data_IF_981613680368
#
_entry.id   IF_981613680368
#
_cell.length_a   1.000
_cell.length_b   1.000
_cell.length_c   1.000
_cell.angle_alpha   90.00
_cell.angle_beta   90.00
_cell.angle_gamma   90.00
#
_symmetry.space_group_name_H-M   'P 1'
#
loop_
_entity.id
_entity.type
_entity.pdbx_description
1 polymer ?
#
# COMPACT_ATOMS: atom_id res chain seq x y z
N UNK A 1 -9.29 -12.53 -7.31
CA UNK A 1 -7.98 -12.73 -7.06
C UNK A 1 -7.39 -10.96 -6.73
N UNK A 2 -8.17 -9.72 -7.46
CA UNK A 2 -7.37 -8.44 -7.16
C UNK A 2 -7.21 -7.89 -5.47
N UNK A 3 -8.70 -8.12 -4.58
CA UNK A 3 -8.54 -7.80 -3.09
C UNK A 3 -8.04 -8.68 -2.45
N UNK A 4 -7.67 -9.96 -3.30
CA UNK A 4 -7.13 -11.17 -1.80
C UNK A 4 -5.74 -10.94 -1.90
N UNK A 5 -4.83 -10.73 -3.10
CA UNK A 5 -3.70 -10.78 -3.72
C UNK A 5 -2.86 -9.62 -2.15
N UNK A 6 -3.24 -8.67 -1.74
CA UNK A 6 -2.51 -7.80 -0.74
C UNK A 6 -2.78 -9.08 0.46
N UNK A 7 -3.43 -9.60 0.82
CA UNK A 7 -3.83 -10.20 2.34
C UNK A 7 -2.91 -11.85 2.13
N UNK A 8 -2.39 -11.87 1.41
CA UNK A 8 -1.39 -12.89 1.31
C UNK A 8 -0.03 -12.67 2.55
N UNK A 9 0.20 -14.00 2.78
CA UNK A 9 0.99 -14.52 3.94
C UNK A 9 2.22 -14.33 3.36
N UNK A 10 2.77 -15.03 2.45
CA UNK A 10 3.31 -15.27 1.32
C UNK A 10 3.48 -15.02 -0.22
N UNK A 11 4.15 -13.76 -0.78
CA UNK A 11 4.23 -13.65 -1.96
C UNK A 11 6.00 -14.51 -2.86
N UNK A 12 5.32 -15.26 -4.30
CA UNK A 12 5.85 -16.06 -4.90
C UNK A 12 5.87 -15.88 -5.99
N UNK A 13 7.38 -16.02 -7.04
CA UNK A 13 7.64 -15.77 -8.35
C UNK A 13 7.15 -17.88 -8.69
N UNK A 14 6.64 -17.87 -9.66
CA UNK A 14 6.15 -19.07 -10.01
C UNK A 14 6.76 -19.22 -11.20
N UNK A 15 8.18 -18.64 -11.83
CA UNK A 15 9.18 -18.84 -13.12
C UNK A 15 9.66 -20.10 -13.19
N UNK A 16 10.13 -20.86 -11.96
CA UNK A 16 10.64 -21.86 -12.65
C UNK A 16 10.41 -22.96 -11.36
N UNK A 17 9.61 -23.95 -11.51
CA UNK A 17 9.89 -25.14 -10.23
C UNK A 17 10.91 -25.17 -9.31
N UNK A 18 11.98 -25.19 -9.57
CA UNK A 18 12.77 -24.70 -8.54
C UNK A 18 12.84 -24.32 -7.67
N UNK A 19 13.28 -22.84 -8.27
CA UNK A 19 12.49 -21.15 -7.17
C UNK A 19 11.45 -21.38 -6.41
N UNK A 20 10.36 -21.85 -7.30
CA UNK A 20 8.93 -22.07 -6.26
C UNK A 20 9.23 -23.01 -5.38
N UNK A 21 9.88 -24.35 -5.22
CA UNK A 21 9.93 -24.98 -4.32
C UNK A 21 11.23 -24.42 -2.84
N UNK A 22 11.71 -23.94 -3.61
CA UNK A 22 13.27 -22.94 -3.07
C UNK A 22 12.12 -21.76 -2.11
N UNK A 23 11.22 -21.26 -2.50
CA UNK A 23 10.89 -20.36 -1.73
C UNK A 23 9.86 -20.80 -0.81
N UNK A 24 8.59 -21.83 -1.13
CA UNK A 24 7.75 -22.52 -0.31
C UNK A 24 8.55 -23.26 0.37
N UNK A 25 9.89 -23.56 0.10
CA UNK A 25 10.52 -24.51 1.66
C UNK A 25 11.15 -23.36 2.13
N UNK A 26 11.60 -22.63 1.97
CA UNK A 26 11.93 -21.12 3.19
C UNK A 26 10.94 -21.19 4.34
N UNK A 27 9.81 -20.41 3.47
CA UNK A 27 8.24 -20.04 4.04
C UNK A 27 8.24 -21.68 4.96
N UNK A 28 8.10 -22.67 4.56
CA UNK A 28 7.62 -23.44 5.65
C UNK A 28 8.52 -23.63 6.54
N UNK A 29 9.90 -23.49 7.00
CA UNK A 29 11.26 -23.56 7.74
C UNK A 29 10.76 -22.36 8.68
N UNK A 30 10.54 -20.78 8.20
CA UNK A 30 10.15 -19.84 8.74
C UNK A 30 8.95 -20.53 9.42
N UNK A 31 7.54 -20.62 8.94
CA UNK A 31 6.90 -20.98 9.56
C UNK A 31 6.96 -21.94 11.04
N UNK A 32 7.87 -23.13 11.42
CA UNK A 32 8.23 -23.69 12.20
C UNK A 32 9.31 -23.22 13.00
N UNK A 33 9.53 -21.77 12.58
CA UNK A 33 10.31 -21.21 13.37
C UNK A 33 11.69 -21.46 13.41
N UNK A 34 12.72 -21.35 12.25
CA UNK A 34 13.88 -21.79 11.57
C UNK A 34 14.22 -20.56 12.69
N UNK A 35 15.64 -20.55 13.05
CA UNK A 35 16.03 -19.46 14.43
C UNK A 35 17.34 -19.08 13.39
N UNK A 36 17.64 -19.62 12.04
CA UNK A 36 18.22 -18.77 11.72
C UNK A 36 18.64 -17.84 10.02
N UNK A 37 17.07 -18.19 9.79
CA UNK A 37 16.41 -17.88 8.41
C UNK A 37 15.88 -15.98 9.21
N UNK A 38 16.69 -15.41 8.50
CA UNK A 38 16.13 -13.99 8.48
C UNK A 38 15.98 -13.54 7.58
N UNK A 39 15.09 -12.07 7.14
CA UNK A 39 15.12 -11.77 6.45
C UNK A 39 15.67 -10.89 5.28
N UNK A 40 14.98 -10.99 3.97
CA UNK A 40 15.58 -10.47 2.98
C UNK A 40 16.07 -9.10 3.01
N UNK A 41 16.62 -8.28 1.75
CA UNK A 41 16.60 -6.86 2.11
C UNK A 41 15.23 -6.14 1.73
N UNK A 42 14.72 -7.28 0.76
CA UNK A 42 13.52 -7.06 -0.04
C UNK A 42 12.26 -6.69 0.91
N UNK A 43 12.04 -8.07 1.83
CA UNK A 43 11.62 -8.10 3.28
C UNK A 43 11.90 -7.33 4.25
N UNK A 44 12.80 -6.68 4.23
CA UNK A 44 13.15 -5.97 5.53
C UNK A 44 12.43 -4.35 5.10
N UNK A 45 12.48 -3.78 3.54
CA UNK A 45 12.71 -2.55 2.94
C UNK A 45 10.99 -2.77 2.79
N UNK A 46 10.51 -3.72 2.79
CA UNK A 46 8.94 -3.82 2.02
C UNK A 46 8.44 -3.63 3.57
N UNK A 47 8.71 -4.30 5.10
CA UNK A 47 8.03 -4.05 6.39
C UNK A 47 8.41 -2.79 6.41
N UNK A 48 9.64 -1.77 6.49
CA UNK A 48 9.43 -0.21 6.90
C UNK A 48 8.84 0.20 6.16
N UNK A 49 8.56 -0.10 4.47
CA UNK A 49 7.14 0.64 3.96
C UNK A 49 6.29 0.91 4.75
N UNK A 50 5.75 -0.50 5.06
CA UNK A 50 4.63 -1.09 5.58
C UNK A 50 4.29 -0.27 6.95
N UNK A 51 5.25 -0.45 7.80
CA UNK A 51 5.06 0.19 8.85
C UNK A 51 4.73 2.20 8.87
N UNK A 52 5.89 2.67 7.96
CA UNK A 52 5.76 3.92 7.80
C UNK A 52 4.13 4.23 7.19
N UNK A 53 3.69 3.18 6.58
CA UNK A 53 2.14 3.68 5.90
C UNK A 53 1.23 3.46 7.31
N UNK A 54 1.27 3.41 8.28
CA UNK A 54 0.29 3.43 9.28
C UNK A 54 0.52 4.55 10.24
N UNK A 55 1.66 5.75 9.58
CA UNK A 55 1.20 7.30 9.86
C UNK A 55 0.43 8.17 9.45
N UNK A 56 0.00 8.10 8.05
CA UNK A 56 -1.15 8.52 7.44
C UNK A 56 -2.32 8.76 7.35
N UNK A 57 -2.96 9.51 7.71
CA UNK A 57 -4.29 10.03 8.43
C UNK A 57 -5.01 10.40 6.54
N UNK A 58 -4.81 10.00 5.81
CA UNK A 58 -5.71 10.03 4.08
C UNK A 58 -6.33 9.31 4.36
N UNK A 59 -7.37 10.28 4.22
CA UNK A 59 -8.81 10.26 3.75
C UNK A 59 -9.05 8.63 2.97
N UNK A 60 -8.25 8.55 1.82
CA UNK A 60 -8.46 7.49 0.55
C UNK A 60 -8.08 6.39 1.17
N UNK A 61 -6.68 5.68 1.42
CA UNK A 61 -5.73 4.97 1.54
C UNK A 61 -4.49 4.94 2.50
N UNK A 62 -3.75 4.02 3.53
CA UNK A 62 -2.46 4.14 3.71
C UNK A 62 -1.61 3.55 2.99
N UNK A 63 -0.62 4.19 2.17
CA UNK A 63 0.77 3.86 1.72
C UNK A 63 1.98 4.21 1.98
N UNK A 64 2.70 3.47 2.52
CA UNK A 64 4.18 3.84 2.63
C UNK A 64 5.46 3.68 1.51
N UNK A 65 6.41 3.82 1.85
CA UNK A 65 7.71 3.99 1.31
C UNK A 65 8.56 4.17 1.99
N UNK A 66 9.78 3.14 1.63
CA UNK A 66 10.92 3.82 1.96
C UNK A 66 12.08 3.55 0.60
N UNK A 67 12.81 3.77 0.83
CA UNK A 67 14.09 3.89 0.03
C UNK A 67 15.12 3.03 0.57
N UNK A 68 16.62 2.16 -0.02
CA UNK A 68 17.06 1.77 0.64
C UNK A 68 18.26 1.65 -0.54
N UNK A 69 19.40 1.55 -0.08
CA UNK A 69 20.82 1.34 -1.13
C UNK A 69 20.59 -0.30 -1.06
N UNK A 70 21.61 -0.70 -2.60
CA UNK A 70 21.79 -2.37 -2.91
C UNK A 70 22.33 -2.74 -1.61
N UNK A 71 23.33 -2.54 -0.72
CA UNK A 71 23.57 -2.96 0.76
C UNK A 71 22.68 -3.39 1.76
N UNK A 72 21.59 -2.30 1.47
CA UNK A 72 20.43 -3.02 2.41
C UNK A 72 20.22 -1.50 3.42
N UNK A 73 20.39 -0.45 3.03
CA UNK A 73 21.00 0.42 4.09
C UNK A 73 19.63 1.67 3.96
N UNK A 74 18.61 1.96 5.33
CA UNK A 74 17.70 2.75 4.83
C UNK A 74 18.03 4.47 4.78
N UNK A 75 18.13 5.23 3.54
CA UNK A 75 18.19 6.14 3.23
C UNK A 75 17.01 6.79 3.59
N UNK A 76 15.68 6.80 3.01
CA UNK A 76 14.84 7.59 3.34
C UNK A 76 12.82 7.08 3.36
N UNK A 77 12.29 7.62 4.26
CA UNK A 77 11.04 6.67 4.22
C UNK A 77 10.18 8.07 3.95
N UNK A 78 8.81 7.36 3.97
CA UNK A 78 7.65 8.38 3.38
C UNK A 78 6.27 7.32 3.43
N UNK A 79 5.18 8.04 3.56
CA UNK A 79 3.94 8.14 3.71
C UNK A 79 2.84 9.13 3.13
N UNK A 80 1.70 8.27 3.01
CA UNK A 80 0.81 9.93 2.10
C UNK A 80 0.31 10.27 2.99
N UNK A 81 0.61 11.65 3.20
CA UNK A 81 -0.03 12.64 4.09
C UNK A 81 0.42 14.36 3.16
N UNK A 82 -0.68 15.23 4.00
CA UNK A 82 -0.51 16.66 3.95
C UNK A 82 0.81 17.22 4.35
N UNK A 83 1.44 18.07 2.91
CA UNK A 83 2.54 18.24 3.50
C UNK A 83 3.09 19.80 4.47
N UNK A 84 3.38 20.27 4.96
CA UNK A 84 3.98 21.51 6.00
C UNK A 84 4.68 22.37 5.72
N UNK A 85 4.34 24.00 6.00
CA UNK A 85 5.01 24.64 5.69
C UNK A 85 6.88 24.74 6.45
N UNK A 86 7.82 24.77 5.50
CA UNK A 86 9.07 24.59 6.22
C UNK A 86 9.36 22.63 5.45
N UNK A 87 8.99 22.43 5.13
CA UNK A 87 9.15 21.11 4.97
C UNK A 87 8.81 19.70 5.66
N UNK A 88 8.75 18.35 4.91
CA UNK A 88 7.90 17.51 5.84
C UNK A 88 6.41 17.62 5.75
N UNK A 89 6.01 16.66 6.32
CA UNK A 89 4.33 16.48 6.30
C UNK A 89 3.65 16.73 8.26
N UNK A 90 2.68 16.62 8.09
CA UNK A 90 1.88 16.97 9.17
C UNK A 90 1.97 15.74 10.19
N UNK A 91 2.25 15.65 11.21
CA UNK A 91 2.70 14.43 12.83
C UNK A 91 0.76 14.41 13.66
N UNK A 92 0.78 13.48 13.80
CA UNK A 92 -0.01 13.62 15.27
C UNK A 92 0.66 14.79 16.47
N UNK A 93 -0.09 15.75 17.01
CA UNK A 93 0.39 16.16 17.84
C UNK A 93 0.75 18.12 17.46
N UNK A 94 0.96 18.19 15.96
CA UNK A 94 1.03 19.07 15.37
C UNK A 94 -0.09 19.88 15.91
N UNK A 95 0.57 21.72 16.09
CA UNK A 95 -0.44 22.90 16.05
C UNK A 95 0.09 23.89 15.39
N UNK A 96 -0.74 24.63 14.05
CA UNK A 96 -2.12 23.96 13.78
C UNK A 96 -2.02 22.81 12.90
N UNK A 97 -3.01 22.08 13.07
CA UNK A 97 -3.25 20.44 12.24
C UNK A 97 -3.88 21.05 11.06
N UNK A 98 -3.20 20.86 9.60
CA UNK A 98 -3.62 21.05 8.58
C UNK A 98 -4.20 19.61 7.89
N UNK A 99 -4.27 18.84 8.30
CA UNK A 99 -4.44 17.66 7.30
C UNK A 99 -5.96 17.40 7.16
N UNK A 100 -6.09 16.74 6.01
CA UNK A 100 -7.63 16.64 5.43
C UNK A 100 -8.48 16.67 6.12
N UNK A 101 -8.40 16.35 6.97
CA UNK A 101 -9.89 15.12 7.69
C UNK A 101 -9.86 16.47 9.11
N UNK A 102 -9.44 17.48 8.91
CA UNK A 102 -9.01 17.95 10.29
C UNK A 102 -10.37 19.27 9.77
N UNK A 103 -10.12 19.53 8.50
CA UNK A 103 -10.75 20.26 7.26
C UNK A 103 -12.61 20.02 6.59
N UNK A 104 -12.66 18.67 7.28
CA UNK A 104 -13.69 17.92 6.80
C UNK A 104 -14.20 17.73 5.00
N UNK A 105 -13.28 17.70 4.48
CA UNK A 105 -13.54 18.44 3.04
C UNK A 105 -12.07 17.44 2.24
N UNK A 106 -12.58 16.39 1.57
CA UNK A 106 -11.57 16.25 0.67
C UNK A 106 -11.57 17.09 -0.66
N UNK A 107 -10.64 17.66 -0.75
CA UNK A 107 -9.89 18.40 -1.95
C UNK A 107 -10.21 18.42 -3.32
N UNK A 108 -9.94 16.87 -3.33
CA UNK A 108 -9.98 16.23 -4.86
C UNK A 108 -11.23 16.22 -5.19
N UNK A 109 -12.47 15.91 -4.14
CA UNK A 109 -13.52 15.68 -4.90
C UNK A 109 -13.93 17.01 -5.06
N UNK A 110 -13.84 17.99 -4.40
CA UNK A 110 -14.27 19.20 -4.63
C UNK A 110 -13.61 20.14 -5.85
N UNK A 111 -12.79 19.72 -6.44
CA UNK A 111 -11.90 20.39 -7.57
C UNK A 111 -12.33 19.14 -8.68
N UNK A 112 -12.76 18.42 -8.34
CA UNK A 112 -13.70 17.63 -9.47
C UNK A 112 -14.92 17.87 -9.89
N UNK A 113 -15.31 18.10 -8.58
CA UNK A 113 -17.46 18.49 -9.18
C UNK A 113 -17.17 20.06 -9.91
N UNK A 114 -16.11 21.08 -9.25
CA UNK A 114 -16.29 22.44 -9.97
C UNK A 114 -15.66 22.84 -11.44
N UNK A 115 -14.90 21.71 -12.01
CA UNK A 115 -14.37 21.38 -13.13
C UNK A 115 -15.46 20.27 -13.97
N UNK A 116 -16.36 19.61 -13.82
CA UNK A 116 -17.46 19.23 -14.28
C UNK A 116 -18.39 20.78 -14.31
N UNK A 117 -18.81 21.08 -13.46
CA UNK A 117 -19.51 22.17 -13.39
C UNK A 117 -18.95 23.31 -14.68
N UNK A 118 -17.86 23.52 -14.49
CA UNK A 118 -17.74 24.56 -15.32
C UNK A 118 -17.76 24.11 -16.60
N UNK A 119 -16.75 22.60 -16.92
CA UNK A 119 -17.19 21.94 -18.18
C UNK A 119 -18.75 22.16 -18.75
N UNK A 120 -19.62 21.78 -18.05
CA UNK A 120 -21.06 21.38 -18.07
C UNK A 120 -21.96 22.88 -18.44
N UNK A 121 -21.33 24.03 -17.96
CA UNK A 121 -21.63 25.21 -18.13
C UNK A 121 -20.91 26.46 -19.49
N UNK A 122 -20.12 25.45 -19.42
CA UNK A 122 -19.10 26.20 -21.03
C UNK A 122 -19.99 25.20 -21.98
N UNK A 123 -20.26 24.00 -22.05
CA UNK A 123 -21.08 23.21 -23.22
C UNK A 123 -22.87 23.70 -23.30
N UNK A 124 -23.35 24.28 -22.76
CA UNK A 124 -24.41 25.04 -22.37
C UNK A 124 -24.24 26.26 -23.24
N UNK A 125 -23.09 27.38 -22.83
CA UNK A 125 -23.19 28.44 -23.54
C UNK A 125 -22.85 28.16 -25.29
N UNK A 126 -22.50 26.71 -25.83
CA UNK A 126 -21.89 26.75 -27.44
C UNK A 126 -23.43 25.82 -27.53
N UNK A 127 -24.71 25.80 -27.12
CA UNK A 127 -25.65 24.92 -27.30
C UNK A 127 -25.53 23.67 -27.85
N UNK A 128 -24.37 22.80 -26.93
CA UNK A 128 -24.30 21.59 -27.03
C UNK A 128 -25.13 20.78 -25.79
N UNK A 129 -25.50 21.12 -24.80
CA UNK A 129 -26.74 20.19 -24.19
C UNK A 129 -27.97 20.47 -24.85
N UNK A 130 -28.73 18.54 -24.94
CA UNK A 130 -29.99 18.76 -25.22
C UNK A 130 -31.33 19.73 -24.23
N UNK A 131 -32.26 19.67 -24.91
CA UNK A 131 -33.74 20.20 -24.27
C UNK A 131 -33.51 20.08 -23.04
N UNK A 132 -33.61 18.45 -23.06
CA UNK A 132 -33.82 18.12 -22.06
C UNK A 132 -32.77 18.51 -20.38
N UNK A 133 -31.92 18.43 -20.54
CA UNK A 133 -30.94 18.78 -19.67
C UNK A 133 -30.70 20.62 -19.38
N UNK A 134 -30.47 21.31 -20.67
CA UNK A 134 -29.86 22.68 -20.95
C UNK A 134 -30.08 23.61 -19.79
N UNK A 135 -31.70 23.18 -19.59
CA UNK A 135 -32.01 24.61 -18.50
C UNK A 135 -31.87 23.61 -16.72
N UNK A 136 -31.14 22.72 -16.48
CA UNK A 136 -31.07 22.43 -15.36
C UNK A 136 -29.50 23.12 -14.82
N UNK A 137 -29.66 23.71 -13.52
CA UNK A 137 -28.18 23.50 -13.41
C UNK A 137 -27.04 22.69 -13.08
N UNK A 138 -26.36 23.18 -13.39
CA UNK A 138 -24.79 22.31 -13.50
C UNK A 138 -24.75 21.61 -12.46
N UNK A 139 -24.44 22.39 -11.23
CA UNK A 139 -24.29 21.02 -10.02
C UNK A 139 -24.94 20.34 -9.61
N UNK A 140 -26.78 20.60 -10.42
CA UNK A 140 -27.63 19.08 -10.02
C UNK A 140 -27.01 18.20 -11.07
N UNK A 141 -27.17 18.05 -12.13
CA UNK A 141 -26.41 17.87 -13.09
C UNK A 141 -24.97 16.80 -12.33
N UNK A 142 -24.19 17.42 -11.94
CA UNK A 142 -23.18 16.92 -11.13
C UNK A 142 -23.03 16.08 -10.36
N UNK A 143 -23.95 16.55 -9.25
CA UNK A 143 -24.32 15.79 -7.87
C UNK A 143 -24.87 14.42 -8.55
N UNK A 144 -25.89 14.42 -9.56
CA UNK A 144 -26.67 13.29 -9.93
C UNK A 144 -25.29 12.28 -10.87
N UNK A 145 -24.37 12.89 -11.46
CA UNK A 145 -23.25 12.04 -12.04
C UNK A 145 -22.26 11.55 -10.40
N UNK A 146 -22.24 12.10 -9.58
CA UNK A 146 -21.41 11.84 -8.20
C UNK A 146 -21.83 10.59 -7.36
N UNK A 147 -22.80 11.03 -7.08
CA UNK A 147 -24.19 10.94 -5.92
C UNK A 147 -25.05 10.20 -6.33
N UNK A 148 -26.04 10.54 -7.46
CA UNK A 148 -27.28 10.15 -7.37
C UNK A 148 -27.90 9.38 -8.20
N UNK A 149 -28.76 9.49 -9.13
CA UNK A 149 -29.11 8.16 -10.02
C UNK A 149 -28.69 7.57 -11.41
N UNK A 150 -28.10 8.49 -11.62
CA UNK A 150 -26.90 8.00 -12.72
C UNK A 150 -25.32 7.74 -12.27
N UNK A 151 -25.61 7.98 -10.84
CA UNK A 151 -23.86 7.72 -10.79
C UNK A 151 -23.16 6.10 -11.38
N UNK A 152 -24.25 5.10 -11.49
CA UNK A 152 -23.63 3.80 -11.70
C UNK A 152 -22.90 4.26 -13.32
N UNK A 153 -23.68 4.38 -14.58
CA UNK A 153 -22.59 4.91 -15.44
C UNK A 153 -22.11 5.61 -16.22
N UNK A 154 -22.04 6.52 -14.93
CA UNK A 154 -20.39 7.42 -14.75
C UNK A 154 -19.30 6.86 -14.11
N UNK A 155 -19.66 5.85 -13.19
CA UNK A 155 -18.95 5.37 -12.10
C UNK A 155 -17.70 4.63 -13.51
N UNK A 156 -16.36 4.86 -13.50
CA UNK A 156 -15.19 4.05 -14.29
C UNK A 156 -14.82 4.79 -14.96
N UNK A 157 -15.27 6.11 -15.50
CA UNK A 157 -14.79 7.25 -16.42
C UNK A 157 -13.66 7.34 -15.60
N UNK A 158 -13.04 8.22 -16.76
CA UNK A 158 -11.73 8.79 -16.23
C UNK A 158 -10.93 9.91 -15.45
N UNK A 159 -12.69 10.67 -15.57
CA UNK A 159 -12.71 11.94 -14.55
C UNK A 159 -12.99 11.66 -13.32
N UNK A 160 -13.31 10.68 -12.70
CA UNK A 160 -13.23 9.94 -11.57
C UNK A 160 -12.19 9.33 -11.60
N UNK A 161 -10.99 9.09 -11.85
CA UNK A 161 -9.86 8.68 -11.85
C UNK A 161 -8.59 9.72 -11.59
N UNK A 162 -9.06 11.21 -11.34
CA UNK A 162 -8.42 12.41 -11.21
C UNK A 162 -7.63 12.15 -9.75
N UNK A 163 -6.36 12.14 -9.92
CA UNK A 163 -5.74 12.02 -8.36
C UNK A 163 -4.61 13.51 -7.87
N UNK A 164 -4.87 14.81 -9.26
CA UNK A 164 -3.88 15.92 -8.96
C UNK A 164 -4.26 17.12 -7.84
N UNK A 165 -5.51 16.70 -7.80
CA UNK A 165 -6.02 18.30 -6.83
C UNK A 165 -5.99 17.52 -5.42
N UNK A 166 -5.34 16.63 -5.11
CA UNK A 166 -5.42 15.50 -3.68
C UNK A 166 -4.13 17.20 -2.83
N UNK A 167 -4.24 16.99 -2.09
CA UNK A 167 -3.61 18.19 -1.00
C UNK A 167 -2.36 17.17 -0.46
N UNK A 168 -2.78 15.67 -0.27
CA UNK A 168 -1.74 14.37 0.07
C UNK A 168 -0.72 14.51 -0.78
N UNK A 169 1.09 14.62 -0.57
CA UNK A 169 1.96 14.22 -0.60
C UNK A 169 1.68 13.00 -1.00
N UNK A 170 2.04 11.76 -2.12
CA UNK A 170 2.09 10.11 -1.72
C UNK A 170 2.95 10.27 -1.46
N UNK A 171 3.36 8.81 -0.60
CA UNK A 171 4.46 8.01 -0.74
C UNK A 171 5.66 8.00 -0.91
N UNK A 172 5.62 7.74 -2.26
CA UNK A 172 6.99 7.41 -2.99
C UNK A 172 7.65 8.91 -3.34
N UNK A 173 6.54 9.89 -3.27
CA UNK A 173 7.12 11.51 -2.95
C UNK A 173 8.18 11.87 -1.84
N UNK A 174 7.06 11.24 -0.86
CA UNK A 174 7.32 11.79 0.60
C UNK A 174 9.05 11.30 1.24
N UNK A 175 8.87 10.25 0.46
CA UNK A 175 10.30 9.58 0.63
C UNK A 175 11.55 10.00 -0.45
N UNK A 176 11.01 10.52 -1.39
CA UNK A 176 11.94 11.43 -2.27
C UNK A 176 12.41 12.66 -2.20
N UNK A 177 11.41 13.51 -1.45
CA UNK A 177 11.21 14.71 -1.28
C UNK A 177 12.16 14.31 0.57
N UNK A 178 11.98 13.51 1.13
CA UNK A 178 13.05 13.62 2.54
C UNK A 178 14.02 13.19 2.21
N UNK A 179 14.48 12.65 1.61
CA UNK A 179 15.93 12.41 1.28
C UNK A 179 16.65 13.74 0.81
N UNK A 180 15.71 14.26 -0.31
CA UNK A 180 16.48 15.66 -1.23
C UNK A 180 16.02 16.91 -0.02
N UNK A 181 15.23 17.02 1.06
CA UNK A 181 15.55 17.53 2.18
C UNK A 181 16.53 17.89 3.08
N UNK A 182 17.08 16.84 3.18
CA UNK A 182 18.53 16.24 4.02
C UNK A 182 19.43 16.19 3.35
N UNK A 183 19.86 16.46 2.00
CA UNK A 183 20.51 16.83 1.20
C UNK A 183 21.68 15.01 0.97
N UNK A 184 20.90 13.71 1.14
CA UNK A 184 20.79 12.66 1.05
C UNK A 184 20.31 11.87 -0.75
N UNK A 185 21.15 11.73 -1.14
CA UNK A 185 21.02 11.16 -2.91
C UNK A 185 20.28 9.72 -2.80
N UNK A 186 19.43 9.35 -3.54
CA UNK A 186 18.51 8.62 -3.85
C UNK A 186 19.11 7.25 -5.33
N UNK A 187 20.06 8.44 -5.78
CA UNK A 187 20.51 7.64 -6.88
C UNK A 187 20.44 6.48 -6.85
N UNK A 188 20.54 5.85 -8.20
CA UNK A 188 20.62 4.09 -8.06
C UNK A 188 20.00 3.07 -6.64
N UNK A 189 19.45 3.81 -5.82
CA UNK A 189 18.51 3.13 -4.94
C UNK A 189 17.12 2.29 -5.44
N UNK A 190 17.18 1.69 -4.13
CA UNK A 190 15.49 0.86 -4.58
C UNK A 190 14.35 1.46 -3.39
N UNK A 191 13.96 1.51 -4.33
CA UNK A 191 12.38 1.94 -3.08
C UNK A 191 11.28 0.93 -3.27
N UNK A 192 11.07 0.67 -2.26
CA UNK A 192 10.16 0.18 -1.38
C UNK A 192 8.93 0.92 -1.60
N UNK A 193 7.61 -0.09 -1.63
CA UNK A 193 5.79 0.95 -1.85
C UNK A 193 5.17 -0.12 -1.48
N UNK A 194 4.13 0.13 -0.53
CA UNK A 194 3.22 -0.83 -0.29
C UNK A 194 2.14 -0.84 -1.38
N UNK A 195 1.92 0.43 -1.86
CA UNK A 195 0.93 -0.02 -3.61
C UNK A 195 1.71 0.59 -4.52
N UNK A 196 1.82 -0.23 -5.87
CA UNK A 196 2.15 0.13 -7.43
C UNK A 196 2.16 1.92 -7.43
N UNK A 197 3.08 2.71 -7.47
CA UNK A 197 3.32 4.06 -8.44
C UNK A 197 2.26 4.52 -9.22
N UNK A 198 1.70 5.09 -8.82
CA UNK A 198 0.54 6.21 -10.01
C UNK A 198 2.02 7.31 -11.09
N UNK A 199 0.97 6.99 -11.86
CA UNK A 199 2.04 8.75 -13.20
C UNK A 199 2.70 9.41 -12.77
N UNK A 200 1.81 10.26 -11.60
CA UNK A 200 2.23 11.37 -10.81
C UNK A 200 3.72 10.90 -10.10
N UNK A 201 3.98 9.81 -9.05
CA UNK A 201 4.89 8.92 -8.72
C UNK A 201 6.58 8.57 -9.59
N UNK A 202 5.42 8.07 -10.38
CA UNK A 202 6.74 7.61 -11.26
C UNK A 202 7.21 8.43 -12.00
N UNK A 203 6.92 9.85 -12.74
CA UNK A 203 8.38 11.05 -13.14
C UNK A 203 8.69 11.58 -11.87
N UNK A 204 8.74 11.34 -10.82
CA UNK A 204 9.54 11.65 -9.58
C UNK A 204 10.52 10.25 -9.74
N UNK A 205 10.27 9.29 -9.94
CA UNK A 205 11.42 7.92 -9.66
C UNK A 205 11.63 8.01 -10.72
N UNK A 206 11.82 8.32 -11.47
CA UNK A 206 12.46 8.56 -13.23
C UNK A 206 13.48 9.34 -12.93
N UNK A 207 13.04 10.78 -12.70
CA UNK A 207 13.91 11.92 -12.30
C UNK A 207 14.48 12.11 -11.26
N UNK A 208 14.25 10.96 -10.26
CA UNK A 208 15.43 11.03 -9.21
C UNK A 208 16.53 10.09 -9.07
N UNK A 209 16.32 9.04 -10.32
CA UNK A 209 17.57 8.30 -10.86
C UNK A 209 17.57 6.86 -9.82
N UNK A 210 16.48 6.60 -9.35
CA UNK A 210 16.19 5.44 -8.68
C UNK A 210 16.04 4.02 -9.47
N UNK A 211 16.92 2.99 -9.36
CA UNK A 211 16.93 2.49 -10.32
C UNK A 211 15.75 0.88 -10.23
N UNK A 212 15.07 1.23 -9.09
CA UNK A 212 14.45 0.04 -9.11
C UNK A 212 13.25 0.17 -8.01
N UNK A 213 11.97 -0.50 -8.67
CA UNK A 213 10.86 -0.13 -7.32
C UNK A 213 10.16 -1.83 -6.99
N UNK A 214 10.10 -1.88 -5.50
CA UNK A 214 9.05 -3.26 -5.36
C UNK A 214 7.80 -2.60 -4.74
N UNK A 215 7.04 -3.35 -5.05
CA UNK A 215 5.45 -2.87 -4.99
C UNK A 215 4.56 -4.43 -4.30
N UNK A 216 3.62 -4.02 -3.59
CA UNK A 216 2.84 -5.45 -2.94
C UNK A 216 1.55 -4.93 -3.57
N UNK A 217 0.96 -4.01 -3.46
CA UNK A 217 -0.99 -4.16 -4.05
C UNK A 217 -0.54 -3.03 -5.57
N UNK A 218 -1.16 -3.98 -6.68
CA UNK A 218 -1.20 -3.68 -7.78
C UNK A 218 -1.91 -2.68 -7.80
N UNK A 219 -1.88 -1.56 -8.88
CA UNK A 219 -2.56 -0.35 -9.14
C UNK A 219 -3.38 0.42 -10.73
N UNK A 220 -4.53 -0.55 -10.32
CA UNK A 220 -4.95 -0.79 -12.19
C UNK A 220 -5.29 0.18 -13.28
N UNK A 221 -5.68 1.48 -11.88
CA UNK A 221 -5.67 2.58 -12.78
C UNK A 221 -4.24 3.42 -12.88
N UNK A 222 -3.00 3.64 -12.36
CA UNK A 222 -2.20 3.56 -12.56
C UNK A 222 -1.64 3.44 -14.32
N UNK A 223 -1.21 4.84 -14.99
CA UNK A 223 -0.92 5.18 -16.49
C UNK A 223 1.10 5.04 -16.66
N UNK A 224 1.47 4.31 -15.34
CA UNK A 224 2.56 4.44 -15.18
C UNK A 224 3.21 3.76 -16.46
N UNK A 225 2.88 2.52 -16.96
CA UNK A 225 3.34 1.87 -18.22
C UNK A 225 3.07 2.81 -19.68
N UNK A 226 2.02 3.22 -19.70
CA UNK A 226 1.75 3.80 -21.14
C UNK A 226 2.59 5.08 -21.04
N UNK A 227 2.73 5.98 -19.95
CA UNK A 227 3.52 6.98 -20.41
C UNK A 227 5.29 7.19 -20.01
N UNK A 228 5.50 6.01 -19.61
CA UNK A 228 6.76 6.66 -19.30
C UNK A 228 7.68 4.97 -20.11
N UNK A 229 6.95 4.47 -21.23
CA UNK A 229 7.44 3.10 -21.53
C UNK A 229 8.53 3.28 -22.04
N UNK A 230 9.48 4.31 -22.50
CA UNK A 230 10.75 5.19 -22.61
C UNK A 230 11.91 4.88 -21.44
N UNK A 231 11.58 4.68 -20.09
CA UNK A 231 11.99 5.11 -18.70
C UNK A 231 11.67 3.90 -17.70
N UNK A 232 10.39 3.17 -17.82
CA UNK A 232 10.05 2.38 -16.66
C UNK A 232 10.23 0.90 -18.01
N UNK A 233 10.62 -0.24 -16.64
CA UNK A 233 9.99 -1.69 -17.18
C UNK A 233 9.16 -1.99 -16.11
N UNK A 234 7.85 -2.64 -16.41
CA UNK A 234 7.07 -3.40 -15.61
C UNK A 234 6.78 -4.55 -15.75
N UNK A 235 7.45 -5.43 -14.84
CA UNK A 235 7.87 -6.85 -14.41
C UNK A 235 8.70 -7.25 -15.23
N UNK A 236 10.26 -6.80 -15.69
CA UNK A 236 10.86 -7.42 -16.25
C UNK A 236 11.42 -8.84 -16.26
N UNK A 237 12.09 -9.62 -16.88
CA UNK A 237 12.07 -10.93 -16.61
C UNK A 237 13.76 -11.01 -16.25
N UNK A 238 14.53 -10.09 -16.48
CA UNK A 238 15.67 -9.51 -15.88
C UNK A 238 15.90 -8.06 -15.49
N UNK A 239 17.32 -7.42 -14.96
CA UNK A 239 17.75 -6.40 -14.77
C UNK A 239 17.97 -5.29 -16.35
N UNK A 240 16.91 -4.19 -16.51
CA UNK A 240 16.58 -3.71 -17.86
C UNK A 240 17.72 -2.43 -18.00
N UNK A 241 18.44 -2.49 -18.69
CA UNK A 241 19.16 -1.64 -19.14
C UNK A 241 18.24 0.10 -19.56
N UNK A 242 19.20 0.67 -18.94
CA UNK A 242 18.22 2.07 -18.93
C UNK A 242 17.62 2.72 -18.36
N UNK A 243 16.45 1.63 -17.70
CA UNK A 243 15.06 1.63 -17.33
C UNK A 243 14.96 1.44 -15.81
N UNK A 244 14.23 2.20 -15.01
CA UNK A 244 13.55 1.76 -14.03
C UNK A 244 13.16 0.61 -13.97
N UNK A 245 13.66 -0.63 -12.78
CA UNK A 245 12.73 -1.52 -13.02
C UNK A 245 11.38 -1.72 -11.83
N UNK A 246 10.22 -1.77 -12.27
CA UNK A 246 8.72 -2.19 -11.59
C UNK A 246 8.45 -3.36 -11.30
N UNK A 247 9.02 -3.80 -9.93
CA UNK A 247 8.21 -5.43 -9.79
C UNK A 247 7.39 -5.77 -8.85
N UNK A 248 6.79 -6.88 -8.57
CA UNK A 248 5.67 -6.89 -7.43
C UNK A 248 7.18 -8.24 -6.50
N UNK A 249 6.53 -7.78 -5.12
CA UNK A 249 7.51 -7.93 -3.93
C UNK A 249 7.59 -9.27 -3.93
N UNK A 250 8.57 -10.03 -3.31
CA UNK A 250 8.96 -11.75 -3.31
C UNK A 250 8.66 -11.44 -2.02
N UNK A 251 8.13 -12.66 -0.99
CA UNK A 251 9.09 -12.92 0.29
C UNK A 251 7.69 -13.06 1.30
N UNK A 252 7.99 -13.01 2.51
CA UNK A 252 7.08 -13.14 3.85
C UNK A 252 6.77 -11.27 3.29
N UNK A 253 5.31 -11.28 3.50
CA UNK A 253 4.48 -10.18 3.34
C UNK A 253 4.26 -9.64 4.59
N UNK A 254 4.97 -8.11 4.84
CA UNK A 254 5.23 -6.89 5.39
C UNK A 254 4.26 -7.44 6.83
N UNK A 255 2.98 -7.54 6.86
CA UNK A 255 1.84 -8.36 7.79
C UNK A 255 2.18 -9.26 8.75
N UNK A 256 3.21 -10.51 8.41
CA UNK A 256 3.56 -11.33 8.94
C UNK A 256 5.17 -11.45 9.06
N UNK A 257 5.92 -10.16 8.77
CA UNK A 257 7.26 -9.79 9.44
C UNK A 257 7.70 -10.17 10.64
N UNK A 258 6.88 -9.39 11.84
CA UNK A 258 7.48 -9.50 13.04
C UNK A 258 7.00 -10.79 13.20
N UNK A 259 6.09 -11.61 13.26
CA UNK A 259 5.40 -13.00 13.68
C UNK A 259 6.64 -14.20 13.25
N UNK A 260 7.19 -13.87 11.63
CA UNK A 260 7.80 -14.82 11.27
C UNK A 260 9.57 -14.60 11.27
N UNK A 261 9.76 -13.67 12.25
CA UNK A 261 11.56 -13.20 11.77
C UNK A 261 11.77 -12.82 13.47
N UNK A 262 10.64 -13.10 14.35
CA UNK A 262 11.22 -12.89 16.08
C UNK A 262 11.93 -13.81 16.34
N UNK A 263 12.58 -13.31 17.20
CA UNK A 263 13.60 -14.83 17.68
C UNK A 263 11.99 -15.38 18.75
N UNK A 264 12.27 -16.89 18.78
CA UNK A 264 11.56 -17.72 19.55
C UNK A 264 12.81 -18.77 19.97
N UNK A 265 12.68 -18.56 21.19
CA UNK A 265 13.45 -20.08 21.56
C UNK A 265 15.27 -19.66 21.83
N UNK A 266 16.04 -20.36 21.76
CA UNK A 266 17.21 -20.67 21.45
C UNK A 266 17.50 -20.68 20.15
N UNK A 267 19.34 -20.29 20.34
CA UNK A 267 20.07 -19.91 19.48
C UNK A 267 20.79 -21.45 19.22
N UNK A 268 21.48 -21.47 20.70
CA UNK A 268 22.65 -21.89 21.11
C UNK A 268 22.30 -22.13 22.46
N UNK A 269 22.94 -23.59 22.62
CA UNK A 269 22.82 -24.48 24.06
C UNK A 269 23.76 -23.41 24.89
N UNK A 270 23.00 -23.50 26.05
CA UNK A 270 23.50 -22.23 27.11
C UNK A 270 24.88 -22.66 27.42
N UNK A 271 25.05 -23.70 27.48
CA UNK A 271 25.68 -24.51 28.58
C UNK A 271 27.25 -24.79 27.86
N UNK A 272 27.18 -25.00 26.27
CA UNK A 272 27.85 -25.39 25.50
C UNK A 272 28.63 -24.39 24.49
N UNK A 273 27.35 -23.73 24.55
CA UNK A 273 27.67 -22.56 23.11
C UNK A 273 27.86 -23.24 22.63
N UNK A 274 27.11 -24.13 21.36
CA UNK A 274 27.45 -24.81 20.29
C UNK A 274 26.33 -24.16 19.81
N UNK A 275 25.39 -23.99 18.68
CA UNK A 275 24.43 -23.83 17.79
C UNK A 275 23.92 -24.75 17.73
N UNK A 276 22.35 -24.59 18.06
CA UNK A 276 21.39 -25.97 17.92
C UNK A 276 21.18 -26.43 16.42
N UNK A 277 21.07 -27.41 16.43
CA UNK A 277 20.62 -28.62 14.90
C UNK A 277 19.40 -28.47 14.96
N UNK A 278 18.79 -27.29 14.15
CA UNK A 278 16.98 -27.11 14.24
C UNK A 278 16.91 -28.40 13.03
N UNK A 279 17.60 -29.15 12.15
CA UNK A 279 17.38 -29.56 11.20
C UNK A 279 17.25 -31.20 11.93
N UNK A 280 18.05 -31.25 12.77
CA UNK A 280 17.65 -32.55 13.46
C UNK A 280 16.73 -32.88 14.58
N UNK A 281 15.85 -31.53 14.55
CA UNK A 281 14.88 -31.26 15.94
C UNK A 281 14.07 -30.31 15.18
N UNK A 282 13.36 -30.47 14.83
CA UNK A 282 12.67 -29.41 14.21
C UNK A 282 11.26 -29.06 14.90
N UNK A 283 10.94 -27.77 14.73
CA UNK A 283 9.95 -27.16 16.02
C UNK A 283 8.81 -27.86 15.39
N UNK A 284 7.85 -28.69 16.20
CA UNK A 284 6.41 -29.51 15.45
C UNK A 284 5.28 -28.83 15.77
N UNK A 285 4.91 -27.36 16.63
CA UNK A 285 4.16 -26.09 16.46
C UNK A 285 4.82 -25.40 15.64
N UNK A 286 3.29 -24.94 13.95
CA UNK A 286 3.94 -24.12 13.45
C UNK A 286 3.57 -22.65 14.10
N UNK A 287 4.32 -21.39 13.94
CA UNK A 287 4.04 -20.28 14.10
C UNK A 287 2.98 -19.15 14.03
N UNK A 288 2.51 -19.76 13.11
CA UNK A 288 0.76 -19.24 12.30
C UNK A 288 0.03 -19.94 12.77
N UNK A 289 -1.13 -19.67 14.15
CA UNK A 289 -1.90 -20.28 14.89
C UNK A 289 -3.24 -20.14 14.18
N UNK A 290 -3.82 -20.80 13.26
CA UNK A 290 -4.85 -19.79 13.01
C UNK A 290 -5.95 -21.22 13.48
N UNK A 291 -6.88 -20.12 14.38
CA UNK A 291 -8.20 -20.79 14.85
C UNK A 291 -8.79 -20.73 13.63
N UNK A 292 -9.35 -22.04 13.24
CA UNK A 292 -10.58 -22.27 12.47
C UNK A 292 -11.56 -22.49 13.54
N UNK A 293 -12.57 -21.38 14.06
CA UNK A 293 -13.90 -21.90 14.73
C UNK A 293 -14.95 -22.16 13.40
N UNK A 294 -15.24 -23.36 13.78
CA UNK A 294 -16.26 -23.55 12.83
C UNK A 294 -17.35 -22.46 12.91
N UNK A 295 -17.76 -22.17 11.80
CA UNK A 295 -19.07 -21.44 12.04
C UNK A 295 -19.99 -22.00 12.82
N UNK A 296 -20.40 -23.15 13.07
CA UNK A 296 -21.07 -24.20 13.87
C UNK A 296 -20.62 -23.69 15.34
N UNK A 297 -19.35 -23.06 15.82
CA UNK A 297 -18.77 -23.00 17.35
C UNK A 297 -19.13 -21.52 17.28
N UNK A 298 -19.00 -20.85 16.66
CA UNK A 298 -19.43 -19.34 16.72
C UNK A 298 -20.46 -19.15 17.44
N UNK A 299 -21.54 -19.82 16.41
CA UNK A 299 -23.00 -19.45 16.26
C UNK A 299 -23.61 -20.73 18.14
N UNK A 300 -23.09 -21.43 17.77
CA UNK A 300 -23.42 -22.23 19.77
C UNK A 300 -23.07 -21.33 20.87
N UNK A 301 -21.98 -20.54 20.73
CA UNK A 301 -20.62 -19.70 21.66
C UNK A 301 -21.83 -18.09 21.71
N UNK A 302 -21.71 -17.62 20.22
CA UNK A 302 -22.57 -16.23 20.27
C UNK A 302 -24.12 -16.41 20.87
N UNK A 303 -25.10 -17.52 20.59
CA UNK A 303 -26.03 -17.56 21.14
C UNK A 303 -26.34 -17.75 22.74
N UNK A 304 -25.25 -18.46 22.71
CA UNK A 304 -25.10 -18.53 24.42
C UNK A 304 -24.77 -17.38 24.98
N UNK A 305 -23.76 -16.48 24.65
CA UNK A 305 -22.93 -15.31 24.91
C UNK A 305 -24.81 -13.82 25.20
N UNK A 306 -25.29 -14.01 23.93
CA UNK A 306 -25.99 -12.56 23.56
C UNK A 306 -27.50 -13.62 24.38
N UNK A 307 -27.73 -14.45 24.97
CA UNK A 307 -28.98 -15.38 26.02
C UNK A 307 -28.28 -14.93 27.28
N UNK A 308 -26.78 -15.10 27.34
CA UNK A 308 -26.82 -14.67 28.97
C UNK A 308 -26.58 -13.01 28.95
N UNK A 309 -26.38 -12.41 27.96
CA UNK A 309 -26.21 -10.77 28.01
C UNK A 309 -27.53 -10.38 28.10
N UNK A 310 -28.73 -11.04 27.45
CA UNK A 310 -30.22 -10.51 27.21
C UNK A 310 -30.74 -10.65 28.60
N UNK A 311 -30.16 -12.12 29.00
CA UNK A 311 -30.62 -12.21 30.46
C UNK A 311 -30.07 -11.08 31.83
N UNK A 312 -29.04 -10.35 31.20
CA UNK A 312 -28.71 -10.07 32.33
C UNK A 312 -29.01 -8.09 32.08
N UNK A 313 -29.50 -7.89 30.34
CA UNK A 313 -29.93 -6.65 30.25
C UNK A 313 -31.09 -6.51 30.74
N UNK A 314 -32.49 -7.59 31.30
CA UNK A 314 -33.34 -7.18 32.18
C UNK A 314 -34.48 -6.48 30.45
N UNK A 315 -34.78 -7.02 29.16
CA UNK A 315 -35.29 -6.55 28.22
C UNK A 315 -36.40 -7.41 28.34
N UNK A 316 -37.62 -7.38 29.55
CA UNK A 316 -38.74 -7.87 29.30
C UNK A 316 -40.01 -7.12 28.39
#
# INVERSE_FOLDING_TARGET
MRDTFPLADFFVKANSAAELRADLGRFVSLIFGHPFITPSRDEYGMFIAKSVAMRSADLGRQVGASIATDEGDLVAVGCNEVPKFGGGQYWEGDDPDWRDFRLAEDSSAVSRRQALEELLSKLRTVGWLSDAIKDQPAGDLVSRMVTGDVRKKFAGSQVFSVIEYGRSVHAEMAAITDASRRGVSVKDCTLYTTTFPCHLCARHIVSSGLRRVVYVEPYPKSRTQDLYKDSISVNPDGEPQGLVSLEPFVGVAPSRYLQLFQLEGERKDKDTGRVIDWDSQPNKNPRIKRFVLSYVLIEENAGTLLAALMGKMNLN
#
